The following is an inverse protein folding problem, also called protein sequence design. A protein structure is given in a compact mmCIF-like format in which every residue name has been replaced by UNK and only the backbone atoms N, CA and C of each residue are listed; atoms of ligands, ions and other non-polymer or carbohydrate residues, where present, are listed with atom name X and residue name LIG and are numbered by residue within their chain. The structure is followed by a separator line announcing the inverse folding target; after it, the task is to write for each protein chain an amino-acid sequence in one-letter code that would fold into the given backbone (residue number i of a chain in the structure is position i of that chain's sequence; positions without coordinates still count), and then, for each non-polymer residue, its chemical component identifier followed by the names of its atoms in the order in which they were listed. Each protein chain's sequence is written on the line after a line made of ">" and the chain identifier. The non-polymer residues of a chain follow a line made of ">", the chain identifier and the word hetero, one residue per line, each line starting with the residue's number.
data_IF_977502212714
#
_entry.id   IF_977502212714
#
_cell.length_a   1.000
_cell.length_b   1.000
_cell.length_c   1.000
_cell.angle_alpha   90.00
_cell.angle_beta   90.00
_cell.angle_gamma   90.00
#
_symmetry.space_group_name_H-M   'P 1'
#
loop_
_entity.id
_entity.type
_entity.pdbx_description
1 polymer ?
#
# COMPACT_ATOMS: atom_id res chain seq x y z
N UNK A 1 -29.75 12.84 -67.03
CA UNK A 1 -29.04 12.07 -66.37
C UNK A 1 -27.53 12.13 -66.45
N UNK A 2 -27.28 11.85 -65.07
CA UNK A 2 -25.84 11.41 -64.40
C UNK A 2 -24.64 12.21 -64.71
N UNK A 3 -23.76 12.63 -63.70
CA UNK A 3 -23.60 12.34 -62.48
C UNK A 3 -22.31 12.87 -62.39
N UNK A 4 -22.34 13.69 -61.49
CA UNK A 4 -20.78 13.51 -60.08
C UNK A 4 -19.78 14.53 -60.34
N UNK A 5 -18.86 15.49 -59.79
CA UNK A 5 -18.72 15.28 -58.20
C UNK A 5 -18.11 16.79 -57.44
N UNK A 6 -19.08 17.36 -56.23
CA UNK A 6 -18.50 18.15 -55.74
C UNK A 6 -17.29 17.39 -54.31
N UNK A 7 -16.50 18.02 -54.84
CA UNK A 7 -15.33 17.74 -53.48
C UNK A 7 -15.16 18.84 -53.32
N UNK A 8 -16.10 18.76 -51.41
CA UNK A 8 -15.61 19.48 -50.36
C UNK A 8 -14.30 19.22 -49.81
N UNK A 9 -13.33 20.25 -50.07
CA UNK A 9 -12.34 20.32 -48.99
C UNK A 9 -12.76 20.47 -47.62
N UNK A 10 -12.92 19.54 -47.11
CA UNK A 10 -12.87 19.90 -44.89
C UNK A 10 -11.18 19.90 -44.74
N UNK A 11 -10.82 21.34 -44.84
CA UNK A 11 -9.82 21.71 -43.75
C UNK A 11 -10.28 21.41 -42.29
N UNK A 12 -9.78 20.71 -41.79
CA UNK A 12 -10.07 19.97 -40.08
C UNK A 12 -8.79 20.98 -39.28
N UNK A 13 -9.08 22.48 -38.67
CA UNK A 13 -8.41 23.18 -38.06
C UNK A 13 -8.36 22.51 -36.49
N UNK A 14 -7.11 21.96 -36.44
CA UNK A 14 -6.42 21.63 -34.83
C UNK A 14 -6.66 22.76 -34.24
N UNK A 15 -7.51 23.66 -33.36
CA UNK A 15 -6.98 24.83 -32.49
C UNK A 15 -6.37 23.65 -31.75
N UNK A 16 -4.58 23.93 -31.38
CA UNK A 16 -4.72 23.20 -30.27
C UNK A 16 -4.64 24.83 -29.49
N UNK A 17 -5.12 24.95 -28.34
CA UNK A 17 -5.92 25.18 -27.00
C UNK A 17 -4.00 25.33 -26.33
N UNK A 18 -3.57 27.23 -26.43
CA UNK A 18 -2.27 27.00 -25.58
C UNK A 18 -2.92 27.50 -24.29
N UNK A 19 -3.10 26.06 -23.48
CA UNK A 19 -3.33 26.31 -21.95
C UNK A 19 -2.07 26.77 -21.67
N UNK A 20 -2.63 28.54 -21.25
CA UNK A 20 -1.59 29.37 -20.25
C UNK A 20 -1.13 28.63 -19.08
N UNK A 21 -0.23 27.95 -18.94
CA UNK A 21 0.29 27.20 -17.72
C UNK A 21 0.78 28.37 -16.49
N UNK A 22 -0.38 28.51 -16.07
CA UNK A 22 -0.24 29.23 -15.11
C UNK A 22 0.55 28.73 -14.16
N UNK A 23 2.30 29.37 -14.13
CA UNK A 23 2.93 29.22 -12.94
C UNK A 23 2.71 28.96 -11.84
N UNK A 24 2.22 28.07 -11.15
CA UNK A 24 2.10 28.41 -9.88
C UNK A 24 3.12 28.76 -9.16
N UNK A 25 3.34 29.32 -8.19
CA UNK A 25 4.15 30.30 -7.72
C UNK A 25 4.37 29.63 -6.37
N UNK A 26 5.36 29.09 -6.06
CA UNK A 26 5.95 28.21 -4.79
C UNK A 26 5.56 29.13 -3.78
N UNK A 27 5.18 28.60 -2.61
CA UNK A 27 4.59 28.54 -1.06
C UNK A 27 6.44 29.83 -0.91
N UNK A 28 5.80 30.73 -0.57
CA UNK A 28 6.93 32.04 -0.08
C UNK A 28 7.64 31.02 1.51
N UNK A 29 6.15 31.12 2.40
CA UNK A 29 6.57 30.31 3.86
C UNK A 29 6.49 28.50 3.80
N UNK A 30 7.54 28.41 5.26
CA UNK A 30 7.60 26.91 4.78
C UNK A 30 7.45 26.63 6.80
N UNK A 31 6.08 25.58 6.82
CA UNK A 31 5.27 25.62 7.71
C UNK A 31 5.96 24.53 8.37
N UNK A 32 6.61 24.15 9.37
CA UNK A 32 6.88 22.92 9.63
C UNK A 32 5.95 22.84 11.56
N UNK A 33 5.32 22.07 11.14
CA UNK A 33 4.04 21.67 12.52
C UNK A 33 3.86 20.53 12.70
N UNK A 34 3.90 20.04 14.38
CA UNK A 34 3.66 18.56 14.64
C UNK A 34 2.88 18.88 15.90
N UNK A 35 1.83 17.68 16.32
CA UNK A 35 1.31 17.52 17.86
C UNK A 35 2.80 16.85 18.75
N UNK A 36 2.76 17.86 19.91
CA UNK A 36 3.60 17.98 21.02
C UNK A 36 3.99 15.98 21.33
N UNK A 37 2.46 15.42 21.23
CA UNK A 37 2.61 13.82 21.19
C UNK A 37 1.93 12.96 19.89
N UNK A 38 2.65 12.19 19.41
CA UNK A 38 2.11 11.67 18.36
C UNK A 38 0.92 10.92 18.51
N UNK A 39 0.30 10.39 20.02
CA UNK A 39 -0.43 9.80 20.22
C UNK A 39 -1.13 10.38 21.57
N UNK A 40 -2.53 10.94 21.77
CA UNK A 40 -3.05 11.26 23.40
C UNK A 40 -4.74 10.42 23.08
N UNK A 41 -4.79 9.89 24.72
CA UNK A 41 -5.94 9.55 25.10
C UNK A 41 -7.20 10.18 24.95
N UNK A 42 -8.32 9.57 25.06
CA UNK A 42 -9.66 10.12 24.44
C UNK A 42 -9.84 10.61 26.17
N UNK A 43 -9.94 12.60 25.81
CA UNK A 43 -10.04 13.00 26.99
C UNK A 43 -8.68 14.21 27.36
N UNK A 44 -7.94 13.87 26.24
CA UNK A 44 -6.44 14.68 26.74
C UNK A 44 -6.48 15.62 25.36
N UNK A 45 -6.11 16.95 26.21
CA UNK A 45 -6.34 18.22 24.79
C UNK A 45 -5.16 18.19 24.05
N UNK A 46 -4.86 17.78 22.82
CA UNK A 46 -3.59 17.36 21.66
C UNK A 46 -3.34 18.91 21.46
N UNK A 47 -1.67 19.23 21.78
CA UNK A 47 -0.74 20.50 21.82
C UNK A 47 -0.39 20.37 20.30
N UNK A 48 -0.67 21.32 19.10
CA UNK A 48 0.19 21.60 18.27
C UNK A 48 0.57 22.26 18.01
N UNK A 49 1.97 21.91 17.92
CA UNK A 49 3.35 23.32 18.06
C UNK A 49 3.78 23.29 16.17
N UNK A 50 4.37 24.43 16.12
CA UNK A 50 4.92 24.46 15.00
C UNK A 50 6.21 25.87 14.77
N UNK A 51 6.35 26.21 13.42
CA UNK A 51 7.79 27.15 13.15
C UNK A 51 7.06 27.16 12.04
N UNK A 52 7.15 28.21 11.64
CA UNK A 52 7.35 29.14 10.37
C UNK A 52 8.54 30.07 9.77
N UNK A 53 9.15 29.66 8.68
CA UNK A 53 10.08 29.94 8.16
C UNK A 53 10.27 30.78 6.63
N UNK A 54 10.76 31.82 6.60
CA UNK A 54 11.26 32.15 4.67
C UNK A 54 11.99 31.06 4.34
N UNK A 55 11.86 31.08 2.59
CA UNK A 55 12.55 29.94 2.04
C UNK A 55 14.21 29.95 2.67
N UNK A 56 14.69 31.00 3.23
CA UNK A 56 16.07 31.03 3.43
C UNK A 56 16.24 30.36 4.86
N UNK A 57 14.97 29.81 5.58
CA UNK A 57 15.25 29.37 6.88
C UNK A 57 14.65 30.15 8.27
N UNK A 58 14.74 31.66 7.72
CA UNK A 58 14.60 32.70 8.71
C UNK A 58 13.50 32.36 9.50
N UNK A 59 13.22 32.43 10.90
CA UNK A 59 12.22 32.36 11.25
C UNK A 59 11.42 33.79 10.82
N UNK A 60 9.77 33.61 11.04
CA UNK A 60 9.04 34.72 10.44
C UNK A 60 8.27 34.77 11.53
N UNK A 61 8.11 36.36 12.38
CA UNK A 61 7.37 36.83 13.23
C UNK A 61 6.16 37.52 12.82
N UNK A 62 4.93 37.24 13.85
CA UNK A 62 3.72 38.21 13.46
C UNK A 62 2.85 37.94 12.48
N UNK A 63 3.18 36.31 11.92
CA UNK A 63 2.26 35.80 10.87
C UNK A 63 0.97 35.42 11.42
N UNK A 64 0.06 35.44 10.06
CA UNK A 64 -1.46 34.99 10.55
C UNK A 64 -1.39 33.74 10.39
N UNK A 65 -1.62 32.40 11.16
CA UNK A 65 -1.77 31.09 11.26
C UNK A 65 -3.25 30.61 11.44
N UNK A 66 -3.69 30.04 10.70
CA UNK A 66 -5.37 29.85 10.61
C UNK A 66 -4.89 28.40 10.60
N UNK A 67 -5.33 27.60 11.70
CA UNK A 67 -5.77 25.88 11.66
C UNK A 67 -6.87 25.69 11.42
N UNK A 68 -7.24 24.55 11.14
CA UNK A 68 -8.13 23.86 10.53
C UNK A 68 -8.23 22.32 11.59
N UNK A 69 -8.85 21.98 12.47
CA UNK A 69 -8.41 20.62 13.11
C UNK A 69 -10.19 20.05 13.47
N UNK A 70 -10.51 19.24 12.86
CA UNK A 70 -11.62 18.44 13.78
C UNK A 70 -12.76 19.55 13.08
N UNK A 71 -13.36 20.14 12.25
CA UNK A 71 -14.17 21.29 12.01
C UNK A 71 -14.03 22.35 13.15
N UNK A 72 -13.16 22.44 13.77
CA UNK A 72 -12.91 23.59 14.06
C UNK A 72 -11.58 24.22 13.63
N UNK A 73 -12.20 25.72 13.72
CA UNK A 73 -10.88 26.75 12.63
C UNK A 73 -10.33 27.42 13.93
N UNK A 74 -9.22 27.90 13.79
CA UNK A 74 -8.58 28.79 15.05
C UNK A 74 -7.68 29.76 14.19
N UNK A 75 -7.43 31.03 14.40
CA UNK A 75 -6.26 31.80 14.27
C UNK A 75 -5.29 32.26 15.38
N UNK A 76 -3.69 31.98 15.32
CA UNK A 76 -3.45 32.56 15.95
C UNK A 76 -1.98 33.11 15.41
N UNK A 77 -0.58 33.41 15.70
CA UNK A 77 0.08 34.41 15.49
C UNK A 77 1.74 34.07 15.49
N UNK A 78 2.46 33.69 14.88
CA UNK A 78 4.03 33.55 15.62
C UNK A 78 4.79 34.38 16.70
N UNK A 79 5.16 33.75 16.94
CA UNK A 79 6.12 34.85 17.92
C UNK A 79 7.63 34.84 17.81
N UNK A 80 8.44 35.66 18.39
CA UNK A 80 9.43 36.03 17.79
C UNK A 80 10.52 35.65 17.29
N UNK A 81 10.57 34.24 17.48
CA UNK A 81 11.37 32.95 16.59
C UNK A 81 10.49 32.17 15.65
N UNK A 82 9.07 33.03 15.09
CA UNK A 82 8.89 32.35 14.43
C UNK A 82 7.98 30.73 14.87
N UNK A 83 7.69 30.79 15.74
CA UNK A 83 7.15 29.74 16.62
C UNK A 83 5.81 29.94 17.00
N UNK A 84 4.40 28.87 16.55
CA UNK A 84 3.12 29.05 17.66
C UNK A 84 3.13 27.65 18.02
N UNK A 85 2.15 27.83 18.83
CA UNK A 85 1.30 26.78 19.81
C UNK A 85 -0.05 26.99 19.94
N UNK A 86 -0.67 26.01 19.80
CA UNK A 86 -2.70 26.26 20.17
C UNK A 86 -2.49 24.75 20.59
N UNK A 87 -3.70 24.55 21.73
CA UNK A 87 -4.15 23.65 22.41
C UNK A 87 -5.97 23.40 21.80
N UNK A 88 -5.98 21.97 21.40
CA UNK A 88 -7.45 21.73 21.21
C UNK A 88 -8.25 21.20 22.24
N UNK A 89 -9.37 21.41 21.57
CA UNK A 89 -10.43 20.85 23.21
C UNK A 89 -11.15 19.46 22.30
N UNK A 90 -11.13 18.27 22.87
CA UNK A 90 -11.32 17.03 22.28
C UNK A 90 -12.53 16.86 21.26
N UNK A 91 -12.26 16.37 20.58
CA UNK A 91 -13.99 16.30 19.56
C UNK A 91 -14.24 14.92 19.66
N UNK A 92 -13.81 13.75 19.38
CA UNK A 92 -14.22 12.32 19.56
C UNK A 92 -12.75 11.36 18.95
N UNK A 93 -12.42 10.36 19.35
CA UNK A 93 -11.36 9.15 19.13
C UNK A 93 -11.05 9.20 17.45
N UNK A 94 -10.10 8.60 17.05
CA UNK A 94 -9.72 8.67 15.74
C UNK A 94 -8.27 9.21 15.23
N UNK A 95 -8.13 9.05 13.73
CA UNK A 95 -6.82 9.73 13.22
C UNK A 95 -7.39 11.04 12.64
N UNK A 96 -6.36 12.28 12.98
CA UNK A 96 -7.09 13.72 12.64
C UNK A 96 -5.95 14.13 12.01
N UNK A 97 -6.00 15.30 10.84
CA UNK A 97 -5.04 15.99 10.26
C UNK A 97 -5.59 17.46 10.57
N UNK A 98 -4.67 17.99 11.32
CA UNK A 98 -4.69 19.35 11.33
C UNK A 98 -4.45 20.01 9.96
N UNK A 99 -4.82 21.58 9.54
CA UNK A 99 -4.42 22.06 8.07
C UNK A 99 -3.79 22.93 8.31
N UNK A 100 -2.65 23.45 8.15
CA UNK A 100 -2.24 25.05 9.03
C UNK A 100 -2.12 25.68 7.23
N UNK A 101 -2.83 27.13 7.61
CA UNK A 101 -2.18 28.24 6.58
C UNK A 101 -1.87 28.95 7.42
N UNK A 102 -0.72 30.02 6.43
CA UNK A 102 -0.43 31.09 7.12
C UNK A 102 -0.03 31.86 5.97
N UNK A 103 -0.12 33.46 6.68
CA UNK A 103 -0.22 34.63 5.43
C UNK A 103 0.28 35.92 6.08
N UNK A 104 1.12 36.23 5.37
CA UNK A 104 1.10 37.91 5.71
C UNK A 104 1.83 38.46 4.54
N UNK A 105 1.40 39.39 4.83
CA UNK A 105 1.46 40.29 3.54
C UNK A 105 0.52 39.46 2.12
N UNK A 106 1.69 39.50 1.47
CA UNK A 106 1.59 38.63 0.22
C UNK A 106 2.63 37.07 0.26
N UNK A 107 2.70 37.05 1.27
CA UNK A 107 3.26 35.84 1.49
C UNK A 107 2.27 34.36 2.14
N UNK A 108 2.27 33.35 1.62
CA UNK A 108 1.59 32.64 1.76
C UNK A 108 2.33 31.03 2.07
N UNK A 109 1.91 30.42 2.84
CA UNK A 109 2.44 28.71 3.36
C UNK A 109 0.99 28.21 3.63
N UNK A 110 1.09 26.68 3.36
CA UNK A 110 1.08 25.80 4.15
C UNK A 110 1.06 24.71 4.66
N UNK A 111 0.64 23.89 5.58
CA UNK A 111 1.30 22.99 6.34
C UNK A 111 0.46 21.89 6.99
N UNK A 112 0.64 20.89 7.45
CA UNK A 112 0.21 19.49 7.76
C UNK A 112 0.67 18.99 8.92
N UNK A 113 -0.29 18.69 10.24
CA UNK A 113 0.37 18.08 10.78
C UNK A 113 -1.23 16.52 11.40
N UNK A 114 -0.78 15.98 11.80
CA UNK A 114 -1.26 14.04 11.78
C UNK A 114 -1.05 13.92 13.48
N UNK A 115 -2.42 13.04 14.37
CA UNK A 115 -2.71 12.75 15.14
C UNK A 115 -3.34 11.52 15.19
N UNK A 116 -2.93 10.51 16.48
CA UNK A 116 -3.79 9.50 17.22
C UNK A 116 -4.47 9.66 18.03
N UNK A 117 -6.05 9.68 18.23
CA UNK A 117 -6.78 10.14 19.50
C UNK A 117 -7.61 8.56 19.67
N UNK A 118 -6.83 8.22 20.84
CA UNK A 118 -7.33 6.69 21.59
C UNK A 118 -6.92 5.70 20.41
N UNK A 119 -7.67 4.63 20.06
CA UNK A 119 -7.53 3.55 19.33
C UNK A 119 -8.65 3.42 18.05
N UNK A 120 -9.51 4.39 18.10
CA UNK A 120 -10.28 4.88 16.51
C UNK A 120 -9.19 4.68 15.29
N UNK A 121 -9.79 4.39 14.15
CA UNK A 121 -9.39 4.64 13.22
C UNK A 121 -10.12 5.73 12.21
N UNK A 122 -11.13 6.20 12.68
CA UNK A 122 -12.24 7.11 12.62
C UNK A 122 -11.74 8.60 12.18
N UNK A 123 -11.19 8.71 10.87
CA UNK A 123 -10.57 9.92 10.39
C UNK A 123 -11.52 11.24 9.87
N UNK A 124 -10.87 12.72 10.34
CA UNK A 124 -11.53 13.85 9.82
C UNK A 124 -12.62 13.79 9.35
N UNK A 125 -12.09 13.69 7.62
CA UNK A 125 -13.39 13.10 6.82
C UNK A 125 -14.39 12.17 7.28
N UNK A 126 -14.01 11.34 7.82
CA UNK A 126 -15.15 10.47 8.24
C UNK A 126 -16.56 10.68 8.99
N UNK A 127 -16.26 11.58 9.87
CA UNK A 127 -16.82 12.73 10.99
C UNK A 127 -17.25 13.72 10.57
N UNK A 128 -16.88 14.63 9.08
CA UNK A 128 -17.53 15.49 8.91
C UNK A 128 -18.69 15.06 8.04
N UNK A 129 -18.69 13.69 7.37
CA UNK A 129 -19.51 13.44 6.79
C UNK A 129 -20.13 12.83 7.77
N UNK A 130 -20.72 12.15 9.11
CA UNK A 130 -21.02 11.83 9.89
C UNK A 130 -22.15 12.73 10.31
N UNK A 131 -21.16 13.91 11.00
CA UNK A 131 -22.20 14.94 11.64
C UNK A 131 -23.15 16.21 10.36
N UNK A 132 -23.15 15.76 9.19
CA UNK A 132 -23.43 16.39 8.13
C UNK A 132 -24.57 15.53 7.75
N UNK A 133 -24.90 14.12 7.78
CA UNK A 133 -25.95 13.23 7.44
C UNK A 133 -26.58 13.51 8.15
N UNK A 134 -26.81 14.58 9.82
CA UNK A 134 -27.67 14.15 10.51
C UNK A 134 -28.84 15.45 10.45
N UNK A 135 -27.82 16.65 10.00
CA UNK A 135 -28.20 17.70 9.71
C UNK A 135 -29.28 17.72 8.64
N UNK A 136 -30.27 17.25 8.16
CA UNK A 136 -31.57 17.59 7.19
C UNK A 136 -31.15 17.32 5.95
N UNK A 137 -31.51 16.76 4.90
CA UNK A 137 -31.46 16.26 3.92
C UNK A 137 -32.74 15.87 3.46
N UNK A 138 -33.26 17.27 2.67
CA UNK A 138 -34.10 17.52 1.46
C UNK A 138 -33.51 18.87 1.29
N UNK A 139 -33.33 18.40 -0.45
CA UNK A 139 -33.53 19.75 -1.38
C UNK A 139 -31.79 19.97 -2.28
N UNK A 140 -31.22 19.61 -1.72
CA UNK A 140 -29.77 19.87 -2.38
C UNK A 140 -28.88 18.38 -3.19
N UNK A 141 -29.08 18.40 -4.44
CA UNK A 141 -28.37 17.91 -5.21
C UNK A 141 -27.53 17.56 -5.28
N UNK A 142 -26.57 18.17 -5.41
CA UNK A 142 -24.70 18.50 -5.21
C UNK A 142 -24.42 17.41 -3.29
N UNK A 143 -25.25 17.69 -2.54
CA UNK A 143 -24.88 17.22 -0.93
C UNK A 143 -25.19 15.54 -1.59
N UNK A 144 -26.48 15.43 -1.94
CA UNK A 144 -26.65 13.58 -1.96
C UNK A 144 -25.82 12.88 -3.28
N UNK A 145 -25.62 13.65 -3.70
CA UNK A 145 -23.94 12.89 -4.93
C UNK A 145 -22.67 12.78 -4.44
N UNK A 146 -22.51 13.91 -3.20
CA UNK A 146 -21.36 13.74 -2.63
C UNK A 146 -21.24 12.40 -1.64
N UNK A 147 -22.78 12.52 -1.25
CA UNK A 147 -23.04 11.51 -0.01
C UNK A 147 -22.72 9.96 -0.96
N UNK A 148 -23.44 9.96 -2.42
CA UNK A 148 -23.48 8.63 -2.54
C UNK A 148 -21.82 7.97 -2.84
N UNK A 149 -21.34 8.97 -3.39
CA UNK A 149 -19.64 9.16 -3.64
C UNK A 149 -18.73 7.92 -2.24
N UNK A 150 -18.87 8.72 -1.33
CA UNK A 150 -18.53 8.59 0.03
C UNK A 150 -18.96 7.11 0.40
N UNK A 151 -20.07 7.14 0.37
CA UNK A 151 -20.42 5.35 0.70
C UNK A 151 -20.03 4.60 -0.69
N UNK A 152 -19.77 4.79 -1.62
CA UNK A 152 -19.26 4.38 -2.36
C UNK A 152 -17.26 3.92 -2.00
N UNK A 153 -16.53 4.71 -1.59
CA UNK A 153 -15.64 4.83 -0.87
C UNK A 153 -15.30 4.00 0.15
N UNK A 154 -16.09 4.18 1.43
CA UNK A 154 -16.43 3.26 2.46
C UNK A 154 -16.47 1.86 1.79
N UNK A 155 -17.44 0.96 1.02
CA UNK A 155 -17.82 -0.13 0.41
C UNK A 155 -16.70 -0.38 -0.37
N UNK A 156 -15.75 0.52 -1.22
CA UNK A 156 -14.52 -0.07 -1.57
C UNK A 156 -13.58 -0.11 -0.55
N UNK A 157 -13.25 0.25 0.55
CA UNK A 157 -12.21 0.11 1.45
C UNK A 157 -12.61 -0.97 2.20
N UNK A 158 -13.98 -1.37 2.74
CA UNK A 158 -14.46 -2.36 3.27
C UNK A 158 -13.98 -3.68 2.11
N UNK A 159 -14.50 -3.65 0.87
CA UNK A 159 -14.48 -4.94 0.01
C UNK A 159 -12.85 -5.10 0.01
N UNK A 160 -11.96 -4.21 -0.21
CA UNK A 160 -10.50 -4.11 -0.33
C UNK A 160 -10.13 -5.62 1.39
N UNK A 161 -10.28 -4.49 2.55
CA UNK A 161 -10.37 -5.32 3.95
C UNK A 161 -11.04 -7.14 3.71
N UNK A 162 -11.91 -7.46 3.16
CA UNK A 162 -11.95 -8.14 3.11
C UNK A 162 -11.18 -9.68 2.25
N UNK A 163 -11.26 -8.84 0.84
CA UNK A 163 -10.20 -9.53 0.32
C UNK A 163 -8.70 -10.07 0.75
N UNK A 164 -7.99 -8.90 1.68
CA UNK A 164 -7.10 -9.22 2.40
C UNK A 164 -7.43 -10.69 3.37
N UNK A 165 -8.37 -10.34 3.87
CA UNK A 165 -8.96 -11.78 4.74
C UNK A 165 -9.15 -13.02 4.17
N UNK A 166 -9.94 -12.50 3.35
CA UNK A 166 -9.69 -14.28 2.32
C UNK A 166 -8.21 -14.64 1.91
N UNK A 167 -7.53 -13.77 1.12
CA UNK A 167 -6.16 -14.22 0.77
C UNK A 167 -5.38 -14.89 1.90
N UNK A 168 -5.52 -14.34 3.01
CA UNK A 168 -4.90 -14.83 4.70
C UNK A 168 -5.47 -16.46 5.00
N UNK A 169 -6.87 -16.21 5.24
CA UNK A 169 -6.90 -17.79 5.36
C UNK A 169 -6.58 -18.42 4.03
N UNK A 170 -7.00 -17.98 2.68
CA UNK A 170 -6.18 -19.10 1.74
C UNK A 170 -4.72 -19.70 1.95
N UNK A 171 -4.02 -18.32 2.31
CA UNK A 171 -2.68 -19.13 2.91
C UNK A 171 -2.59 -19.86 3.67
N UNK A 172 -3.41 -19.69 5.32
CA UNK A 172 -2.94 -20.87 5.74
C UNK A 172 -3.98 -21.98 6.02
N UNK A 173 -4.93 -22.25 4.94
CA UNK A 173 -5.72 -23.23 4.55
C UNK A 173 -4.20 -24.18 3.73
N UNK A 174 -3.72 -23.23 2.55
CA UNK A 174 -2.50 -24.09 1.82
C UNK A 174 -0.91 -24.41 2.67
N UNK A 175 -0.83 -23.90 3.78
CA UNK A 175 0.26 -23.76 4.94
C UNK A 175 0.13 -25.27 5.59
N UNK A 176 -1.52 -25.45 5.70
CA UNK A 176 -1.97 -26.75 6.34
C UNK A 176 -1.77 -27.85 5.54
N UNK A 177 -2.03 -27.47 4.13
CA UNK A 177 -1.93 -29.05 3.97
C UNK A 177 -0.74 -29.30 3.10
N UNK A 178 -0.13 -28.14 2.71
CA UNK A 178 1.39 -28.58 2.99
C UNK A 178 2.12 -29.40 4.62
N UNK A 179 1.97 -28.92 5.29
CA UNK A 179 2.09 -29.25 6.63
C UNK A 179 1.67 -31.25 6.39
N UNK A 180 -0.01 -31.05 6.30
CA UNK A 180 -0.15 -32.59 6.22
C UNK A 180 0.72 -33.58 5.32
N UNK A 181 0.60 -32.62 4.09
CA UNK A 181 1.34 -33.65 2.75
C UNK A 181 3.12 -34.18 3.28
N UNK A 182 3.77 -32.85 4.16
CA UNK A 182 5.01 -33.39 4.83
C UNK A 182 4.83 -34.70 5.75
N UNK A 183 3.85 -34.47 6.41
CA UNK A 183 3.81 -35.53 7.10
C UNK A 183 3.97 -37.04 6.87
N UNK A 184 2.99 -36.78 6.00
CA UNK A 184 2.19 -38.03 5.05
C UNK A 184 3.69 -38.37 4.80
N UNK A 185 4.48 -37.28 3.50
CA UNK A 185 5.58 -37.99 2.92
C UNK A 185 6.76 -38.47 4.06
N UNK A 186 6.73 -37.89 5.45
CA UNK A 186 7.50 -38.35 5.91
C UNK A 186 7.46 -39.55 6.56
N UNK A 187 6.02 -40.18 6.95
CA UNK A 187 5.49 -41.05 7.80
C UNK A 187 5.90 -42.34 6.67
N UNK A 188 5.76 -42.05 5.20
CA UNK A 188 6.04 -42.73 4.10
C UNK A 188 7.60 -43.06 4.16
N UNK A 189 8.27 -42.36 3.96
CA UNK A 189 9.90 -42.92 3.93
C UNK A 189 10.76 -43.24 5.09
N UNK A 190 9.41 -42.99 6.18
CA UNK A 190 10.26 -43.83 7.32
C UNK A 190 9.88 -45.47 7.66
N UNK A 191 8.81 -45.49 6.95
CA UNK A 191 7.80 -46.86 7.01
C UNK A 191 8.89 -47.49 5.43
N UNK A 192 8.91 -46.90 4.68
CA UNK A 192 9.54 -47.81 3.66
C UNK A 192 10.98 -47.56 3.62
N UNK A 193 11.92 -46.69 3.56
CA UNK A 193 13.16 -46.37 4.46
C UNK A 193 14.08 -46.63 2.81
N UNK A 194 13.53 -46.00 2.16
CA UNK A 194 14.07 -45.54 0.47
C UNK A 194 15.60 -46.01 0.61
N UNK A 195 16.29 -46.51 0.10
CA UNK A 195 17.74 -46.66 -0.10
C UNK A 195 18.36 -45.89 -1.59
N UNK A 196 19.70 -45.99 -1.67
CA UNK A 196 20.23 -44.95 -2.74
C UNK A 196 19.52 -45.23 -4.25
N UNK A 197 18.82 -46.34 -4.51
CA UNK A 197 18.24 -46.33 -5.95
C UNK A 197 19.15 -46.13 -6.98
N UNK A 198 18.34 -46.73 -8.12
CA UNK A 198 18.24 -46.44 -9.41
C UNK A 198 17.42 -45.57 -10.23
N UNK A 199 17.52 -44.38 -10.61
CA UNK A 199 16.28 -43.98 -11.33
C UNK A 199 15.97 -44.64 -12.59
N UNK A 200 15.06 -45.25 -12.84
CA UNK A 200 14.21 -46.11 -14.40
C UNK A 200 13.18 -45.37 -14.93
N UNK A 201 13.84 -44.80 -15.93
CA UNK A 201 12.93 -44.10 -16.67
C UNK A 201 11.80 -44.47 -17.48
N UNK A 202 11.70 -45.93 -17.13
CA UNK A 202 10.35 -47.01 -17.75
C UNK A 202 9.40 -46.57 -16.19
N UNK A 203 9.99 -46.75 -15.26
CA UNK A 203 8.82 -46.53 -13.86
C UNK A 203 8.44 -44.76 -13.62
N UNK A 204 9.50 -44.38 -14.05
CA UNK A 204 9.20 -42.55 -13.82
C UNK A 204 8.18 -42.42 -15.55
N UNK A 205 7.98 -43.04 -16.41
CA UNK A 205 7.63 -42.70 -17.18
C UNK A 205 5.54 -43.35 -17.06
N UNK A 206 5.60 -44.74 -16.57
CA UNK A 206 4.59 -45.21 -15.79
C UNK A 206 4.06 -44.47 -14.58
N UNK A 207 4.57 -43.52 -13.71
CA UNK A 207 3.79 -42.70 -12.95
C UNK A 207 3.25 -41.80 -13.41
N UNK A 208 4.38 -41.12 -14.72
CA UNK A 208 4.10 -39.58 -15.54
C UNK A 208 2.53 -39.34 -16.30
N UNK A 209 2.20 -40.88 -16.74
CA UNK A 209 0.92 -41.24 -17.33
C UNK A 209 -0.52 -41.37 -16.64
N UNK A 210 0.12 -41.86 -15.12
CA UNK A 210 -0.86 -41.79 -14.61
C UNK A 210 -1.23 -40.52 -13.59
N UNK A 211 -0.33 -39.04 -13.78
CA UNK A 211 -0.83 -38.02 -13.50
C UNK A 211 -1.46 -37.38 -14.41
N UNK A 212 -2.45 -36.33 -13.38
CA UNK A 212 -3.34 -35.71 -13.90
C UNK A 212 -2.95 -34.75 -14.87
N UNK A 213 -3.28 -34.56 -16.11
CA UNK A 213 -2.41 -33.90 -17.30
C UNK A 213 -2.34 -32.19 -16.64
N UNK A 214 -2.97 -31.58 -15.81
CA UNK A 214 -2.86 -30.31 -15.80
C UNK A 214 -1.11 -30.28 -14.97
N UNK A 215 -0.61 -30.88 -14.60
CA UNK A 215 0.36 -30.99 -13.62
C UNK A 215 1.93 -31.53 -14.25
N UNK A 216 1.26 -32.29 -15.67
CA UNK A 216 1.84 -33.59 -15.61
C UNK A 216 3.26 -33.30 -16.38
N UNK A 217 3.38 -32.15 -17.42
CA UNK A 217 4.65 -31.44 -17.82
C UNK A 217 5.21 -30.88 -16.96
N UNK A 218 4.96 -29.96 -15.81
CA UNK A 218 5.59 -30.13 -14.87
C UNK A 218 6.36 -30.50 -13.83
N UNK A 219 5.42 -31.73 -13.65
CA UNK A 219 6.00 -32.67 -12.62
C UNK A 219 7.16 -33.50 -13.68
N UNK A 220 7.09 -33.68 -14.61
CA UNK A 220 7.91 -34.74 -15.85
C UNK A 220 9.37 -33.72 -15.93
N UNK A 221 9.08 -32.28 -15.59
CA UNK A 221 10.61 -31.53 -15.77
C UNK A 221 11.11 -31.66 -14.61
N UNK A 222 10.49 -31.57 -13.38
CA UNK A 222 10.91 -31.54 -12.25
C UNK A 222 11.80 -33.03 -11.77
N UNK A 223 10.82 -34.15 -12.54
CA UNK A 223 11.53 -35.09 -11.76
C UNK A 223 13.05 -36.34 -13.48
N UNK A 224 12.77 -35.56 -14.41
CA UNK A 224 14.11 -34.44 -15.25
C UNK A 224 15.20 -34.20 -14.79
N UNK A 225 14.89 -32.78 -14.10
CA UNK A 225 16.07 -32.25 -12.92
C UNK A 225 16.50 -33.27 -12.10
N UNK A 226 15.73 -33.80 -11.22
CA UNK A 226 16.43 -34.41 -10.24
C UNK A 226 16.94 -35.41 -10.93
N UNK A 227 16.73 -36.20 -11.80
CA UNK A 227 17.92 -37.28 -11.98
C UNK A 227 18.82 -36.97 -12.55
N UNK A 228 19.18 -35.61 -13.27
CA UNK A 228 20.43 -35.43 -13.51
C UNK A 228 21.04 -34.77 -12.82
N UNK A 229 20.42 -34.29 -11.66
CA UNK A 229 21.23 -33.69 -10.84
C UNK A 229 21.77 -34.67 -9.79
N UNK A 230 20.83 -35.80 -9.92
CA UNK A 230 21.37 -36.87 -8.85
C UNK A 230 22.34 -37.97 -9.08
N UNK A 231 22.14 -37.95 -10.83
CA UNK A 231 23.30 -38.70 -11.96
C UNK A 231 24.75 -37.77 -11.89
N UNK A 232 24.27 -36.57 -11.87
CA UNK A 232 25.84 -35.72 -11.84
C UNK A 232 26.44 -35.90 -10.25
N UNK A 233 25.78 -35.96 -9.27
CA UNK A 233 26.28 -36.38 -7.84
C UNK A 233 26.94 -37.23 -7.88
N UNK A 234 26.30 -38.27 -8.65
CA UNK A 234 26.85 -39.72 -8.87
C UNK A 234 28.01 -39.87 -9.51
N UNK A 235 28.30 -38.87 -10.01
CA UNK A 235 29.47 -38.90 -10.85
C UNK A 235 30.95 -38.35 -10.39
N UNK A 236 30.37 -37.36 -9.60
CA UNK A 236 31.47 -36.23 -8.85
C UNK A 236 31.85 -37.44 -7.45
N UNK A 237 30.90 -38.39 -6.99
CA UNK A 237 31.29 -38.66 -5.67
C UNK A 237 31.89 -39.97 -6.50
N UNK A 238 31.60 -40.86 -7.31
CA UNK A 238 32.30 -41.57 -7.92
C UNK A 238 34.07 -41.06 -8.29
N UNK A 239 34.37 -40.11 -9.14
CA UNK A 239 35.43 -39.44 -9.20
C UNK A 239 36.42 -39.25 -8.12
N UNK A 240 35.59 -38.63 -7.24
CA UNK A 240 35.78 -38.42 -5.57
C UNK A 240 36.89 -39.57 -4.92
N UNK A 241 35.99 -40.73 -5.20
CA UNK A 241 36.44 -41.86 -4.50
C UNK A 241 37.43 -42.42 -5.54
N UNK A 242 37.33 -42.54 -6.86
CA UNK A 242 38.79 -42.80 -7.42
C UNK A 242 40.01 -42.26 -7.67
N UNK A 243 39.70 -41.11 -7.37
CA UNK A 243 41.07 -39.79 -6.95
C UNK A 243 41.47 -40.09 -5.21
N UNK A 244 41.24 -41.60 -4.95
CA UNK A 244 41.61 -41.71 -3.10
C UNK A 244 41.12 -40.68 -1.87
N UNK A 245 40.16 -40.35 -2.20
CA UNK A 245 39.05 -39.31 -1.25
C UNK A 245 38.37 -40.66 -0.66
N UNK A 246 38.19 -40.29 0.51
CA UNK A 246 37.33 -40.49 1.91
C UNK A 246 35.68 -40.56 1.44
N UNK A 247 34.76 -41.81 1.86
CA UNK A 247 33.19 -41.62 1.59
C UNK A 247 32.75 -40.77 1.94
N UNK A 248 33.48 -39.70 3.07
CA UNK A 248 32.97 -38.56 3.99
C UNK A 248 32.97 -37.50 2.84
N UNK A 249 34.23 -37.48 2.25
CA UNK A 249 34.28 -36.46 0.99
C UNK A 249 33.65 -36.83 -0.11
N UNK A 250 33.50 -37.45 -1.19
CA UNK A 250 33.25 -37.96 -1.92
C UNK A 250 30.93 -37.37 -1.66
N UNK A 251 30.91 -38.15 -0.25
CA UNK A 251 29.26 -37.32 -0.16
C UNK A 251 29.16 -36.38 0.13
N UNK A 252 30.51 -35.43 0.37
CA UNK A 252 29.90 -34.04 0.06
C UNK A 252 30.94 -33.42 -1.39
N UNK A 253 31.09 -33.74 -2.35
CA UNK A 253 31.12 -33.55 -3.69
C UNK A 253 29.97 -33.34 -4.19
#
# INVERSE_FOLDING_TARGET
>A
MRWSLFLLALAVTLVFGNANATNAKPWDLIISAKFEQAQVEVGQNPILIGIIVDQKGSPVQDVDVKIRFVGESVTTKTDKDGKFQYEFSIPKEGMFDANISASIKNLKGMGKATIKIGNGITTSGDLYYESDFERTIKNDTYKSLKQKQYQKYIEAKNNRLEKLSESAAKKLIIEEKRSISEQKKLSEVNKTKPGEGVYSVEKQQQYITKIDPRIRNMTKAQMEYTRQIHEQAKYFMNKTLENGGTVKEAKKA
#
